data_IF_585516404984
#
_entry.id   IF_585516404984
#
_cell.length_a   1.000
_cell.length_b   1.000
_cell.length_c   1.000
_cell.angle_alpha   90.00
_cell.angle_beta   90.00
_cell.angle_gamma   90.00
#
_symmetry.space_group_name_H-M   'P 1'
#
loop_
_entity.id
_entity.type
_entity.pdbx_description
1 polymer ?
#
# COMPACT_ATOMS: atom_id res chain seq x y z
N UNK A 1 -10.20 32.08 9.50
CA UNK A 1 -11.33 33.46 10.28
C UNK A 1 -10.67 34.59 11.33
N UNK A 2 -9.60 34.42 11.16
CA UNK A 2 -8.77 35.35 12.06
C UNK A 2 -8.69 36.95 11.65
N UNK A 3 -9.47 36.84 10.50
CA UNK A 3 -8.84 38.17 9.62
C UNK A 3 -10.36 38.68 8.87
N UNK A 4 -11.62 38.24 9.74
CA UNK A 4 -12.88 38.33 8.63
C UNK A 4 -13.61 39.15 9.63
N UNK A 5 -13.19 40.66 10.23
CA UNK A 5 -13.85 41.73 10.80
C UNK A 5 -14.11 42.85 10.03
N UNK A 6 -13.00 42.98 8.82
CA UNK A 6 -13.23 43.81 7.43
C UNK A 6 -12.87 43.07 6.43
N UNK A 7 -13.85 42.70 5.50
CA UNK A 7 -13.68 42.00 4.63
C UNK A 7 -12.59 43.02 3.54
N UNK A 8 -11.65 42.13 3.27
CA UNK A 8 -10.67 43.32 2.15
C UNK A 8 -10.85 42.14 0.69
N UNK A 9 -11.74 42.30 -0.23
CA UNK A 9 -12.21 41.38 -1.52
C UNK A 9 -10.74 41.11 -2.07
N UNK A 10 -9.89 41.32 -1.76
CA UNK A 10 -8.47 40.86 -2.55
C UNK A 10 -7.99 39.75 -1.81
N UNK A 11 -7.25 40.12 -0.40
CA UNK A 11 -7.70 39.16 0.44
C UNK A 11 -8.04 37.54 0.86
N UNK A 12 -10.14 38.57 0.44
CA UNK A 12 -10.20 36.74 1.07
C UNK A 12 -10.32 36.01 -0.72
N UNK A 13 -10.10 36.61 -1.88
CA UNK A 13 -10.01 35.99 -2.95
C UNK A 13 -8.27 35.50 -2.92
N UNK A 14 -7.72 35.70 -2.01
CA UNK A 14 -6.26 34.88 -2.41
C UNK A 14 -6.36 34.16 -0.88
N UNK A 15 -7.40 33.82 -0.23
CA UNK A 15 -7.26 32.82 1.19
C UNK A 15 -7.82 31.76 0.37
N UNK A 16 -9.30 31.98 -0.56
CA UNK A 16 -10.09 31.14 -1.53
C UNK A 16 -9.09 30.36 -2.12
N UNK A 17 -8.60 30.87 -2.70
CA UNK A 17 -7.76 30.46 -4.17
C UNK A 17 -6.61 29.62 -3.01
N UNK A 18 -5.99 30.04 -1.79
CA UNK A 18 -4.85 29.06 -1.18
C UNK A 18 -5.56 27.48 -0.90
N UNK A 19 -7.35 27.79 -0.48
CA UNK A 19 -8.39 26.94 0.42
C UNK A 19 -8.25 25.92 -1.13
N UNK A 20 -8.59 26.33 -1.88
CA UNK A 20 -8.82 25.50 -2.91
C UNK A 20 -7.83 24.88 -3.73
N UNK A 21 -6.27 24.83 -3.38
CA UNK A 21 -5.13 24.30 -4.09
C UNK A 21 -4.80 23.23 -2.87
N UNK A 22 -4.98 24.07 -1.30
CA UNK A 22 -4.55 23.13 -0.54
C UNK A 22 -5.33 21.75 -0.38
N UNK A 23 -6.72 21.65 -0.82
CA UNK A 23 -7.85 20.97 -0.74
C UNK A 23 -7.37 19.70 -1.99
N UNK A 24 -6.94 20.15 -3.22
CA UNK A 24 -6.47 19.56 -4.46
C UNK A 24 -5.79 18.79 -3.71
N UNK A 25 -4.38 19.54 -3.15
CA UNK A 25 -2.70 18.42 -2.53
C UNK A 25 -3.17 17.41 -1.50
N UNK A 26 -4.35 17.57 -0.75
CA UNK A 26 -5.18 16.55 -0.04
C UNK A 26 -5.91 15.52 -0.38
N UNK A 27 -5.84 16.23 -1.37
CA UNK A 27 -7.13 14.76 -2.18
C UNK A 27 -5.89 13.97 -2.79
N UNK A 28 -5.29 14.64 -3.09
CA UNK A 28 -4.22 13.73 -4.16
C UNK A 28 -2.84 12.97 -3.44
N UNK A 29 -2.90 13.63 -2.17
CA UNK A 29 -2.21 12.99 -0.86
C UNK A 29 -3.17 11.28 -0.93
N UNK A 30 -4.08 11.81 -0.40
CA UNK A 30 -5.26 10.43 -0.23
C UNK A 30 -5.28 9.59 -0.92
N UNK A 31 -5.82 9.86 -1.93
CA UNK A 31 -5.72 8.66 -3.51
C UNK A 31 -4.51 8.73 -3.72
N UNK A 32 -3.14 8.75 -3.32
CA UNK A 32 -1.57 8.20 -3.47
C UNK A 32 -1.14 7.42 -2.20
N UNK A 33 -1.92 7.51 -0.94
CA UNK A 33 -1.47 7.45 0.63
C UNK A 33 -2.03 5.44 0.61
N UNK A 34 -3.25 5.54 0.17
CA UNK A 34 -4.05 4.40 0.07
C UNK A 34 -5.03 3.70 -0.82
N UNK A 35 -4.66 2.72 -1.39
CA UNK A 35 -5.14 1.85 -2.61
C UNK A 35 -5.74 0.68 -1.29
N UNK A 36 -7.54 0.96 -1.46
CA UNK A 36 -8.00 -0.21 -1.15
C UNK A 36 -7.59 -1.64 -2.11
N UNK A 37 -7.40 -1.51 -2.80
CA UNK A 37 -6.65 -2.94 -3.44
C UNK A 37 -5.46 -3.19 -3.16
N UNK A 38 -4.59 -2.59 -2.15
CA UNK A 38 -3.58 -3.35 -1.61
C UNK A 38 -3.65 -3.82 -0.32
N UNK A 39 -4.32 -3.68 0.13
CA UNK A 39 -5.18 -4.51 1.45
C UNK A 39 -5.85 -5.82 0.99
N UNK A 40 -6.63 -5.53 -0.10
CA UNK A 40 -7.11 -6.86 -0.72
C UNK A 40 -6.40 -7.35 -1.52
N UNK A 41 -5.32 -7.33 -2.36
CA UNK A 41 -4.33 -8.17 -2.56
C UNK A 41 -3.46 -8.83 -1.56
N UNK A 42 -2.93 -8.02 -0.67
CA UNK A 42 -2.34 -8.92 0.72
C UNK A 42 -3.04 -10.03 1.66
N UNK A 43 -4.72 -9.94 1.73
CA UNK A 43 -5.39 -10.77 2.04
C UNK A 43 -5.61 -12.04 1.37
N UNK A 44 -5.94 -11.23 -0.17
CA UNK A 44 -5.64 -12.57 -1.11
C UNK A 44 -4.86 -13.69 -0.90
N UNK A 45 -3.73 -13.12 -0.81
CA UNK A 45 -2.12 -13.42 -0.88
C UNK A 45 -1.92 -14.29 0.29
N UNK A 46 -2.14 -13.90 1.79
CA UNK A 46 -2.71 -14.97 2.89
C UNK A 46 -3.31 -15.71 3.06
N UNK A 47 -4.54 -15.86 2.13
CA UNK A 47 -5.73 -17.03 1.74
C UNK A 47 -4.87 -18.05 1.18
N UNK A 48 -4.56 -17.78 -0.39
CA UNK A 48 -3.49 -18.00 -0.95
C UNK A 48 -2.38 -19.40 -0.26
N UNK A 49 -1.74 -18.85 0.45
CA UNK A 49 -0.51 -19.56 1.30
C UNK A 49 -1.80 -20.29 2.17
N UNK A 50 -2.47 -19.74 2.94
CA UNK A 50 -3.06 -21.38 3.17
C UNK A 50 -3.73 -22.10 2.86
N UNK A 51 -4.16 -21.87 1.77
CA UNK A 51 -4.57 -22.74 1.10
C UNK A 51 -3.83 -23.87 0.50
N UNK A 52 -2.83 -23.40 -0.16
CA UNK A 52 -0.93 -24.22 -0.44
C UNK A 52 -0.68 -25.15 1.00
N UNK A 53 -0.83 -24.32 2.10
CA UNK A 53 -0.25 -24.86 3.36
C UNK A 53 -1.17 -25.85 3.75
N UNK A 54 -2.82 -25.49 3.56
CA UNK A 54 -3.76 -26.80 4.19
C UNK A 54 -3.24 -28.08 3.39
N UNK A 55 -3.11 -27.85 2.03
CA UNK A 55 -3.38 -28.95 1.17
C UNK A 55 -2.03 -29.91 1.29
N UNK A 56 -0.87 -29.54 1.11
CA UNK A 56 0.76 -29.72 1.56
C UNK A 56 0.36 -30.78 2.96
N UNK A 57 0.05 -29.99 4.42
CA UNK A 57 -0.11 -30.24 5.04
C UNK A 57 -1.26 -32.06 5.10
N UNK A 58 -1.95 -32.00 4.50
CA UNK A 58 -3.28 -33.19 3.91
C UNK A 58 -2.66 -33.89 3.36
N UNK A 59 -2.09 -34.06 2.15
CA UNK A 59 -1.16 -34.83 1.28
C UNK A 59 -0.14 -35.45 2.52
N UNK A 60 0.21 -34.88 3.28
CA UNK A 60 1.56 -35.28 4.42
C UNK A 60 0.71 -36.13 4.96
N UNK A 61 -0.03 -35.94 5.93
CA UNK A 61 -0.41 -36.78 6.58
C UNK A 61 -1.49 -37.84 5.82
N UNK A 62 -1.66 -38.15 4.47
CA UNK A 62 -2.34 -39.24 4.08
C UNK A 62 -1.32 -40.05 3.50
N UNK A 63 -0.12 -39.64 3.90
CA UNK A 63 1.51 -40.70 3.42
C UNK A 63 1.27 -41.54 4.72
N UNK A 64 0.48 -41.44 5.92
CA UNK A 64 0.69 -42.31 6.98
C UNK A 64 -1.20 -42.40 7.11
N UNK A 65 -1.13 -43.20 5.69
CA UNK A 65 -2.56 -43.62 6.05
C UNK A 65 -2.33 -45.10 6.22
N UNK A 66 -3.10 -46.12 7.00
CA UNK A 66 -3.87 -47.12 7.35
C UNK A 66 -3.77 -48.18 5.47
N UNK A 67 -4.66 -47.69 5.22
CA UNK A 67 -4.51 -48.11 3.53
C UNK A 67 -3.34 -47.69 2.98
N UNK A 68 -2.85 -49.27 2.32
CA UNK A 68 -0.99 -49.16 1.59
C UNK A 68 -1.11 -48.45 0.09
N UNK A 69 -2.53 -48.71 -0.40
CA UNK A 69 -2.41 -48.03 -1.91
C UNK A 69 -3.01 -46.29 -1.71
N UNK A 70 -3.89 -46.07 -0.56
CA UNK A 70 -4.04 -44.68 -0.51
C UNK A 70 -2.70 -43.95 0.31
N UNK A 71 -1.73 -44.74 0.92
CA UNK A 71 -0.30 -44.08 1.45
C UNK A 71 0.38 -43.83 0.14
N UNK A 72 0.87 -44.95 -0.90
CA UNK A 72 1.46 -45.21 -2.03
C UNK A 72 0.38 -43.77 -2.92
N UNK A 73 -0.37 -43.81 -3.24
CA UNK A 73 -0.80 -42.75 -3.65
C UNK A 73 -0.39 -41.12 -3.46
N UNK A 74 -0.67 -41.19 -1.99
CA UNK A 74 -0.13 -39.71 -1.38
C UNK A 74 1.35 -39.86 -1.09
N UNK A 75 1.65 -40.10 -1.47
CA UNK A 75 3.22 -40.87 -1.41
C UNK A 75 3.84 -40.17 -2.98
N UNK A 76 3.55 -40.24 -3.90
CA UNK A 76 3.63 -40.37 -5.51
C UNK A 76 2.67 -38.50 -5.31
N UNK A 77 1.54 -37.92 -4.91
CA UNK A 77 1.23 -36.63 -4.75
C UNK A 77 2.58 -35.86 -3.57
N UNK A 78 2.79 -36.23 -2.60
CA UNK A 78 3.76 -35.47 -1.88
C UNK A 78 5.26 -35.24 -2.75
N UNK A 79 5.43 -35.76 -3.70
CA UNK A 79 6.55 -35.82 -4.29
C UNK A 79 6.59 -34.45 -5.36
N UNK A 80 5.28 -34.22 -5.80
CA UNK A 80 4.56 -33.16 -6.54
C UNK A 80 5.21 -31.68 -5.67
N UNK A 81 4.56 -31.64 -4.59
CA UNK A 81 4.79 -30.54 -3.63
C UNK A 81 6.07 -30.63 -3.22
N UNK A 82 7.08 -31.52 -2.96
CA UNK A 82 8.36 -31.22 -3.14
C UNK A 82 8.81 -31.10 -4.24
N UNK A 83 8.74 -31.35 -5.12
CA UNK A 83 9.41 -30.70 -6.07
C UNK A 83 9.17 -29.26 -6.51
N UNK A 84 8.42 -28.37 -6.09
CA UNK A 84 7.67 -27.16 -6.75
C UNK A 84 8.61 -26.88 -5.22
N UNK A 85 8.52 -26.75 -4.15
CA UNK A 85 9.07 -26.71 -2.72
C UNK A 85 7.76 -25.90 -2.23
N UNK A 86 8.09 -25.25 -1.04
CA UNK A 86 7.58 -24.10 -0.55
C UNK A 86 7.43 -22.43 -0.94
N UNK A 87 6.01 -22.42 -1.95
CA UNK A 87 6.38 -21.01 -2.88
C UNK A 87 5.78 -19.84 -1.64
N UNK A 88 4.90 -20.01 -0.80
CA UNK A 88 4.99 -19.24 0.11
C UNK A 88 5.98 -17.85 0.45
N UNK A 89 7.01 -18.38 0.30
CA UNK A 89 7.87 -17.60 0.99
C UNK A 89 9.06 -16.83 -0.50
N UNK A 90 8.39 -16.69 -2.01
CA UNK A 90 8.43 -16.70 -2.95
C UNK A 90 8.20 -14.76 -3.25
N UNK A 91 8.60 -14.38 -4.04
CA UNK A 91 7.46 -13.00 -4.59
C UNK A 91 6.41 -13.39 -5.14
N UNK A 92 5.53 -12.43 -5.27
CA UNK A 92 4.43 -12.90 -5.89
C UNK A 92 3.98 -13.79 -6.80
N UNK A 93 4.68 -12.93 -7.88
CA UNK A 93 4.78 -13.16 -9.31
C UNK A 93 5.50 -14.65 -9.87
N UNK A 94 6.51 -14.98 -8.64
CA UNK A 94 7.15 -15.69 -8.61
C UNK A 94 6.32 -17.35 -8.20
N UNK A 95 5.50 -16.84 -7.20
CA UNK A 95 4.75 -18.16 -6.32
C UNK A 95 3.87 -18.33 -7.43
N UNK A 96 2.94 -17.59 -7.84
CA UNK A 96 1.69 -17.69 -9.24
C UNK A 96 2.22 -18.65 -9.61
N UNK A 97 3.43 -18.38 -10.63
CA UNK A 97 4.57 -18.86 -11.76
C UNK A 97 4.23 -20.93 -11.09
N UNK A 98 4.80 -21.14 -9.87
CA UNK A 98 4.50 -22.45 -9.19
C UNK A 98 3.28 -23.59 -9.03
N UNK A 99 2.65 -22.36 -8.17
CA UNK A 99 1.30 -22.67 -8.24
C UNK A 99 0.54 -23.09 -9.58
N UNK A 100 0.69 -22.55 -10.41
CA UNK A 100 0.24 -22.40 -11.65
C UNK A 100 0.51 -24.57 -12.50
N UNK A 101 1.89 -24.14 -12.35
CA UNK A 101 2.33 -25.54 -12.68
C UNK A 101 1.62 -26.48 -11.36
N UNK A 102 2.14 -26.73 -10.25
CA UNK A 102 1.35 -27.19 -9.26
C UNK A 102 0.46 -28.22 -10.13
N UNK A 103 -1.16 -26.83 -9.78
CA UNK A 103 -2.39 -27.41 -10.05
C UNK A 103 -2.15 -28.01 -11.10
N UNK A 104 -1.85 -27.93 -12.39
CA UNK A 104 -1.60 -28.07 -13.56
C UNK A 104 -1.17 -29.84 -13.58
N UNK A 105 -0.14 -29.91 -12.95
CA UNK A 105 -0.07 -31.39 -12.37
C UNK A 105 -1.04 -32.18 -11.61
N UNK A 106 -1.23 -31.53 -10.55
CA UNK A 106 -2.22 -32.00 -9.75
C UNK A 106 -3.91 -32.22 -10.31
N UNK A 107 -4.55 -31.44 -11.33
CA UNK A 107 -5.20 -31.80 -12.24
C UNK A 107 -4.77 -32.94 -12.99
N UNK A 108 -3.73 -33.12 -13.62
CA UNK A 108 -3.63 -34.27 -14.73
C UNK A 108 -3.24 -35.64 -13.84
N UNK A 109 -3.41 -36.07 -12.65
CA UNK A 109 -3.05 -36.85 -11.91
C UNK A 109 -4.10 -38.11 -12.26
N UNK A 110 -4.02 -39.26 -12.09
CA UNK A 110 -4.84 -40.25 -12.04
C UNK A 110 -6.24 -40.23 -11.77
N UNK A 111 -7.39 -40.37 -11.85
CA UNK A 111 -8.60 -40.10 -11.72
C UNK A 111 -8.96 -40.51 -10.59
N UNK A 112 -8.67 -42.39 -10.65
CA UNK A 112 -8.18 -43.26 -9.08
C UNK A 112 -7.63 -42.78 -7.69
N UNK A 113 -6.24 -42.12 -8.36
CA UNK A 113 -5.51 -41.69 -7.15
C UNK A 113 -6.21 -39.95 -6.86
N UNK A 114 -6.75 -39.34 -7.58
CA UNK A 114 -7.14 -37.65 -6.75
C UNK A 114 -8.58 -38.56 -6.51
N UNK A 115 -9.16 -39.67 -6.92
CA UNK A 115 -10.42 -39.82 -5.87
C UNK A 115 -9.96 -40.51 -4.58
N UNK A 116 -9.34 -41.77 -4.66
CA UNK A 116 -8.63 -42.28 -3.51
C UNK A 116 -8.18 -41.01 -2.43
N UNK A 117 -7.69 -39.57 -2.85
CA UNK A 117 -7.09 -38.83 -2.06
C UNK A 117 -8.60 -38.24 -1.75
N UNK A 118 -9.50 -38.36 -1.80
CA UNK A 118 -9.99 -36.45 -2.14
C UNK A 118 -9.50 -35.63 -2.55
N UNK A 119 -8.36 -35.37 -3.33
CA UNK A 119 -7.93 -33.99 -3.19
C UNK A 119 -8.11 -32.78 -4.76
N UNK A 120 -10.11 -33.61 -4.67
CA UNK A 120 -10.86 -32.48 -5.85
C UNK A 120 -10.80 -31.23 -4.91
N UNK A 121 -11.50 -31.26 -3.65
CA UNK A 121 -11.58 -30.16 -2.97
C UNK A 121 -10.41 -28.98 -2.87
N UNK A 122 -9.48 -29.73 -2.57
CA UNK A 122 -8.22 -29.01 -2.39
C UNK A 122 -8.02 -28.62 -3.61
N UNK A 123 -7.65 -28.83 -4.73
CA UNK A 123 -7.10 -28.55 -5.88
C UNK A 123 -8.20 -27.28 -6.39
N UNK A 124 -9.51 -27.88 -6.47
CA UNK A 124 -10.12 -26.55 -6.54
C UNK A 124 -10.29 -25.04 -5.82
N UNK A 125 -9.35 -25.37 -4.18
CA UNK A 125 -9.51 -24.14 -3.27
C UNK A 125 -8.61 -23.37 -3.82
N UNK A 126 -7.63 -24.34 -3.81
CA UNK A 126 -5.94 -23.55 -4.20
C UNK A 126 -6.06 -22.76 -5.76
N UNK A 127 -6.78 -23.17 -6.44
CA UNK A 127 -7.27 -22.89 -7.74
C UNK A 127 -7.74 -21.64 -7.56
N UNK A 128 -9.11 -21.53 -6.69
CA UNK A 128 -9.54 -20.34 -6.80
C UNK A 128 -8.96 -19.48 -6.01
N UNK A 129 -7.84 -19.85 -4.61
CA UNK A 129 -7.60 -18.76 -4.23
C UNK A 129 -6.23 -18.02 -4.57
N UNK A 130 -5.56 -19.06 -5.50
CA UNK A 130 -4.77 -18.42 -6.76
C UNK A 130 -5.51 -17.11 -7.58
N UNK A 131 -6.79 -17.59 -8.37
CA UNK A 131 -7.49 -16.82 -9.20
C UNK A 131 -7.80 -15.49 -8.41
N UNK A 132 -8.26 -15.53 -6.70
CA UNK A 132 -8.39 -14.24 -6.48
C UNK A 132 -7.60 -13.88 -6.36
N UNK A 133 -6.34 -14.19 -5.86
CA UNK A 133 -5.13 -12.97 -5.91
C UNK A 133 -4.78 -12.52 -7.12
N UNK A 134 -4.70 -13.07 -8.18
CA UNK A 134 -4.41 -12.54 -9.48
C UNK A 134 -5.77 -11.65 -9.58
N UNK A 135 -6.87 -11.91 -9.63
CA UNK A 135 -7.88 -10.47 -9.40
C UNK A 135 -7.13 -9.11 -9.07
N UNK A 136 -7.36 -9.95 -7.22
CA UNK A 136 -6.82 -8.69 -6.53
C UNK A 136 -5.51 -7.86 -7.23
N UNK A 137 -4.48 -8.45 -7.80
CA UNK A 137 -3.26 -8.09 -7.76
C UNK A 137 -3.31 -7.56 -9.42
N UNK A 138 -4.37 -7.68 -10.22
CA UNK A 138 -4.84 -6.97 -11.30
C UNK A 138 -5.45 -5.87 -11.18
N UNK A 139 -6.10 -5.59 -10.10
CA UNK A 139 -6.98 -4.35 -9.57
C UNK A 139 -5.50 -3.62 -9.24
N UNK A 140 -4.96 -4.00 -8.06
CA UNK A 140 -4.04 -3.03 -6.99
C UNK A 140 -3.21 -2.35 -8.41
N UNK A 141 -2.79 -3.22 -9.67
CA UNK A 141 -1.90 -2.39 -10.73
C UNK A 141 -2.72 -1.63 -11.44
N UNK A 142 -4.05 -1.65 -11.56
CA UNK A 142 -4.81 -1.05 -12.52
C UNK A 142 -5.40 0.41 -11.66
N UNK A 143 -5.27 0.61 -10.55
CA UNK A 143 -5.04 1.55 -9.37
C UNK A 143 -4.06 2.26 -9.50
N UNK A 144 -3.61 1.60 -9.48
CA UNK A 144 -1.81 2.45 -9.48
C UNK A 144 -1.52 2.88 -10.83
N UNK A 145 -1.78 2.35 -11.69
CA UNK A 145 -1.52 3.18 -12.88
C UNK A 145 -2.81 4.22 -13.06
N UNK A 146 -3.95 4.81 -12.76
CA UNK A 146 -4.51 5.78 -12.23
C UNK A 146 -3.96 6.51 -11.68
N UNK A 147 -3.08 6.42 -10.57
CA UNK A 147 -2.08 7.37 -10.22
C UNK A 147 -1.31 8.31 -10.59
N UNK A 148 -1.59 9.29 -11.53
CA UNK A 148 -0.47 10.05 -12.40
C UNK A 148 0.29 10.39 -11.36
N UNK A 149 1.69 9.86 -12.12
CA UNK A 149 3.13 10.14 -11.36
C UNK A 149 3.34 11.81 -11.44
N UNK A 150 3.49 12.30 -10.30
CA UNK A 150 3.52 13.80 -10.14
C UNK A 150 2.58 14.55 -9.72
N UNK A 151 1.88 14.42 -9.68
CA UNK A 151 0.46 14.93 -9.46
C UNK A 151 0.29 15.30 -7.86
N UNK A 152 0.80 14.66 -6.98
CA UNK A 152 1.13 15.14 -5.42
C UNK A 152 2.08 16.01 -5.50
N UNK A 153 3.32 16.22 -6.46
CA UNK A 153 4.28 16.81 -6.35
C UNK A 153 3.89 18.47 -6.85
N UNK A 154 3.12 18.20 -7.82
CA UNK A 154 2.37 19.40 -8.96
C UNK A 154 1.02 19.73 -7.78
N UNK A 155 0.80 19.51 -6.75
CA UNK A 155 -0.48 19.95 -5.92
C UNK A 155 -0.20 20.94 -4.97
N UNK A 156 1.38 20.22 -4.44
CA UNK A 156 1.82 20.89 -3.63
C UNK A 156 2.33 21.88 -4.28
N UNK A 157 3.07 22.20 -5.24
CA UNK A 157 3.49 23.23 -5.41
C UNK A 157 2.84 24.38 -6.05
N UNK A 158 1.38 24.16 -6.47
CA UNK A 158 0.45 25.12 -6.72
C UNK A 158 0.09 25.72 -5.27
N UNK A 159 -0.08 24.74 -4.02
CA UNK A 159 -0.43 24.95 -2.74
C UNK A 159 0.74 26.10 -2.19
N UNK A 160 1.84 25.72 -2.65
CA UNK A 160 3.06 26.56 -1.69
C UNK A 160 3.21 28.10 -2.50
N UNK A 161 2.69 27.72 -4.12
CA UNK A 161 2.71 29.00 -4.61
C UNK A 161 1.62 30.27 -4.39
N UNK A 162 0.28 29.10 -4.27
CA UNK A 162 -1.09 30.40 -3.77
C UNK A 162 -0.35 30.40 -2.67
N UNK A 163 0.04 30.01 -1.55
CA UNK A 163 0.48 30.31 -0.02
C UNK A 163 1.49 31.74 -0.20
N UNK A 164 2.55 31.70 -0.79
CA UNK A 164 3.44 32.52 -1.53
C UNK A 164 2.85 34.05 -1.74
N UNK A 165 1.50 33.72 -2.68
CA UNK A 165 0.67 34.58 -2.57
C UNK A 165 -0.05 35.53 -1.96
N UNK A 166 -0.21 34.43 -0.92
CA UNK A 166 -1.05 35.16 0.13
C UNK A 166 -0.45 35.82 0.71
N UNK A 167 1.19 35.53 1.66
CA UNK A 167 1.87 35.75 2.60
C UNK A 167 2.35 37.27 1.98
N UNK A 168 2.70 37.26 0.51
CA UNK A 168 2.90 38.77 -0.18
C UNK A 168 1.54 39.77 -0.51
N UNK A 169 0.10 39.09 -0.18
CA UNK A 169 -0.61 40.11 -0.42
C UNK A 169 -0.74 40.79 0.85
N UNK A 170 -0.61 39.84 2.38
CA UNK A 170 -0.72 40.45 3.74
C UNK A 170 0.18 41.30 3.50
N UNK A 171 1.59 41.04 3.06
CA UNK A 171 2.82 42.09 3.55
C UNK A 171 2.05 43.48 2.85
N UNK A 172 2.02 43.27 1.54
CA UNK A 172 1.71 44.29 0.86
C UNK A 172 0.30 45.43 1.65
N UNK A 173 -0.48 44.65 2.15
CA UNK A 173 -1.72 44.97 2.97
C UNK A 173 -1.14 46.12 4.38
N UNK A 174 -0.36 45.20 5.32
CA UNK A 174 0.26 46.10 6.44
C UNK A 174 1.23 46.94 5.76
N UNK A 175 1.83 47.27 4.77
CA UNK A 175 2.71 48.91 3.96
C UNK A 175 1.25 49.70 4.17
N UNK A 176 -0.03 49.19 2.85
CA UNK A 176 -0.87 50.34 2.83
C UNK A 176 -1.80 50.50 3.94
N UNK A 177 -2.43 49.67 4.87
CA UNK A 177 -3.29 49.70 5.54
C UNK A 177 -2.72 50.08 7.42
N UNK A 178 -1.45 49.80 7.41
CA UNK A 178 -0.59 49.61 8.84
C UNK A 178 -0.65 48.25 9.05
N UNK A 179 0.41 47.65 10.26
CA UNK A 179 0.19 46.13 10.49
C UNK A 179 -0.72 46.12 11.46
N UNK A 180 -1.43 46.89 12.45
CA UNK A 180 -2.10 46.39 13.26
C UNK A 180 -3.21 45.35 13.09
N UNK A 181 -4.26 45.50 11.85
CA UNK A 181 -4.81 44.74 11.07
C UNK A 181 -3.86 43.46 11.21
N UNK A 182 -2.80 42.89 11.07
CA UNK A 182 -2.77 41.81 10.78
C UNK A 182 -1.77 41.04 11.63
N UNK A 183 -1.31 41.64 12.87
CA UNK A 183 -0.35 41.10 13.67
C UNK A 183 -1.09 39.71 14.28
N UNK A 184 -2.07 39.87 14.52
CA UNK A 184 -2.68 38.69 15.30
C UNK A 184 -2.02 37.32 14.02
N UNK A 185 -2.27 37.60 12.85
CA UNK A 185 -2.45 36.20 11.48
C UNK A 185 -1.08 36.30 11.70
N UNK A 186 -0.05 37.32 11.54
CA UNK A 186 1.10 37.13 11.12
C UNK A 186 1.82 36.19 12.43
N UNK A 187 1.41 36.53 13.61
CA UNK A 187 1.86 36.04 14.92
C UNK A 187 1.63 34.57 14.94
N UNK A 188 0.51 34.55 14.69
CA UNK A 188 0.04 33.41 14.47
C UNK A 188 0.73 32.15 13.30
N UNK A 189 0.84 32.83 12.27
CA UNK A 189 1.81 32.01 11.48
C UNK A 189 2.90 31.92 11.47
N UNK A 190 3.80 32.97 12.30
CA UNK A 190 4.94 32.84 12.54
C UNK A 190 5.35 31.37 13.89
N UNK A 191 4.11 31.29 14.62
CA UNK A 191 4.32 30.26 15.41
C UNK A 191 3.98 28.97 14.66
N UNK A 192 3.23 28.86 13.99
CA UNK A 192 3.01 27.47 13.33
C UNK A 192 4.46 27.37 12.63
N UNK A 193 5.10 28.00 11.78
CA UNK A 193 6.27 27.82 10.82
C UNK A 193 7.33 27.31 12.11
N UNK A 194 7.71 28.23 12.72
CA UNK A 194 8.69 27.65 13.98
C UNK A 194 8.61 26.34 14.55
N UNK A 195 6.98 25.90 15.11
CA UNK A 195 6.81 24.76 15.35
C UNK A 195 6.93 23.39 14.13
N UNK A 196 6.71 24.08 13.12
CA UNK A 196 7.17 22.81 12.03
C UNK A 196 8.40 22.92 11.61
N UNK A 197 9.13 23.73 11.52
CA UNK A 197 11.16 23.91 11.71
C UNK A 197 11.46 23.04 12.56
N UNK A 198 10.96 22.99 14.07
CA UNK A 198 11.42 22.32 15.39
C UNK A 198 10.95 20.73 14.42
N UNK A 199 9.80 20.11 14.54
CA UNK A 199 9.38 19.07 14.23
C UNK A 199 10.86 18.36 12.97
N UNK A 200 10.61 18.96 12.07
CA UNK A 200 11.75 18.76 10.82
C UNK A 200 13.11 18.46 11.26
N UNK A 201 13.41 19.35 12.12
CA UNK A 201 15.23 19.32 12.28
C UNK A 201 14.79 18.58 13.88
N UNK A 202 13.96 17.59 14.45
CA UNK A 202 13.83 16.81 15.15
C UNK A 202 13.73 15.16 15.05
N UNK A 203 13.35 15.19 13.41
CA UNK A 203 13.07 14.18 12.39
C UNK A 203 14.91 14.01 11.58
N UNK A 204 15.16 15.29 11.63
CA UNK A 204 16.52 15.28 10.59
C UNK A 204 17.52 14.23 11.81
N UNK A 205 17.51 14.85 13.36
CA UNK A 205 18.72 14.34 14.26
C UNK A 205 18.30 12.85 14.53
N UNK A 206 16.98 12.70 14.70
CA UNK A 206 16.95 11.08 14.90
C UNK A 206 17.32 9.81 13.33
N UNK A 207 17.13 10.53 12.59
CA UNK A 207 17.33 9.95 11.36
C UNK A 207 19.25 9.50 10.96
N UNK A 208 19.33 10.76 11.27
CA UNK A 208 20.87 10.58 10.96
C UNK A 208 21.59 9.53 12.33
N UNK A 209 21.09 9.86 13.56
CA UNK A 209 21.67 9.10 14.46
C UNK A 209 21.02 7.62 14.09
N UNK A 210 19.98 6.73 13.89
CA UNK A 210 19.52 6.08 13.01
C UNK A 210 20.50 5.27 12.01
N UNK A 211 21.06 6.11 10.76
CA UNK A 211 21.84 5.97 9.93
C UNK A 211 23.20 5.75 10.17
N UNK A 212 23.39 5.87 11.89
CA UNK A 212 24.74 5.92 12.00
C UNK A 212 24.92 4.69 13.24
N UNK A 213 23.80 3.87 14.05
CA UNK A 213 23.44 3.01 14.05
C UNK A 213 23.88 1.98 13.33
N UNK A 214 23.05 1.79 11.91
CA UNK A 214 23.20 0.73 11.50
C UNK A 214 24.42 0.61 10.19
N UNK A 215 25.57 1.56 10.60
CA UNK A 215 26.81 1.10 9.76
C UNK A 215 27.86 -0.20 10.50
N UNK A 216 27.44 -1.21 10.36
CA UNK A 216 28.68 -2.24 10.52
C UNK A 216 29.91 -1.22 11.13
N UNK A 217 30.46 -2.12 12.13
CA UNK A 217 32.00 -1.90 12.63
C UNK A 217 32.59 -2.48 11.55
N UNK A 218 33.46 -1.52 10.71
CA UNK A 218 34.96 -2.28 9.96
C UNK A 218 35.71 -2.19 10.79
#
# INVERSE_FOLDING_TARGET
DEIADEVNPVLDGQISAFETKLDAFDEALKSSSSLPSTALATDADVERDSAWRGANAYVKAMTEHPDVATATAAMEVKRLFDTYGDPTSLAQTEESGVLHNLIQDLKALDAEKARLLALTPWINNLENKEKAFKEAAQKRTDEKSRVIVGVVKQCRSEADNAYRQLVSTVNALCLIEGEEKYTTFIDHVNVMIDERKTILRTRSTINAKKNKTDMPAQ
#
